data_IF_811739623569
#
_entry.id   IF_811739623569
#
_cell.length_a   1.000
_cell.length_b   1.000
_cell.length_c   1.000
_cell.angle_alpha   90.00
_cell.angle_beta   90.00
_cell.angle_gamma   90.00
#
_symmetry.space_group_name_H-M   'P 1'
#
loop_
_entity.id
_entity.type
_entity.pdbx_description
1 polymer ?
#
# COMPACT_ATOMS: atom_id res chain seq x y z
N UNK A 1 4.64 -17.06 -6.02
CA UNK A 1 5.28 -16.21 -7.52
C UNK A 1 4.54 -14.96 -7.39
N UNK A 2 3.41 -15.61 -7.43
CA UNK A 2 2.06 -14.23 -8.04
C UNK A 2 1.99 -13.30 -6.67
N UNK A 3 1.50 -13.82 -5.41
CA UNK A 3 1.38 -13.00 -4.49
C UNK A 3 3.15 -12.05 -4.64
N UNK A 4 4.25 -12.68 -4.68
CA UNK A 4 5.09 -11.89 -4.49
C UNK A 4 5.33 -10.30 -5.57
N UNK A 5 5.22 -10.77 -6.69
CA UNK A 5 4.91 -10.03 -7.77
C UNK A 5 3.99 -8.34 -7.58
N UNK A 6 2.46 -8.88 -6.87
CA UNK A 6 1.53 -8.07 -6.81
C UNK A 6 2.24 -7.68 -5.13
N UNK A 7 2.90 -7.66 -4.46
CA UNK A 7 3.09 -7.42 -3.38
C UNK A 7 4.19 -6.27 -3.88
N UNK A 8 5.00 -6.32 -4.47
CA UNK A 8 5.54 -5.86 -5.14
C UNK A 8 5.48 -4.33 -6.11
N UNK A 9 4.17 -4.58 -6.91
CA UNK A 9 3.89 -3.64 -7.14
C UNK A 9 2.06 -3.97 -7.27
N UNK A 10 1.66 -3.64 -6.38
CA UNK A 10 0.26 -3.18 -5.65
C UNK A 10 -0.50 -2.58 -6.67
N UNK A 11 -0.07 -2.03 -7.08
CA UNK A 11 -1.21 -0.93 -8.48
C UNK A 11 -1.15 -1.54 -9.82
N UNK A 12 -0.86 -3.01 -9.71
CA UNK A 12 -1.60 -3.96 -10.96
C UNK A 12 -2.72 -4.33 -10.66
N UNK A 13 -3.34 -3.95 -11.80
CA UNK A 13 -4.42 -4.76 -12.29
C UNK A 13 -4.98 -6.01 -11.46
N UNK A 14 -4.09 -7.10 -11.43
CA UNK A 14 -3.88 -7.82 -10.63
C UNK A 14 -3.68 -8.04 -9.30
N UNK A 15 -3.61 -7.38 -8.25
CA UNK A 15 -3.28 -6.91 -7.37
C UNK A 15 -5.07 -6.17 -6.93
N UNK A 16 -5.28 -5.48 -8.09
CA UNK A 16 -6.58 -4.89 -7.60
C UNK A 16 -7.76 -6.07 -7.36
N UNK A 17 -7.60 -7.04 -8.35
CA UNK A 17 -8.59 -8.02 -8.26
C UNK A 17 -8.26 -8.91 -7.16
N UNK A 18 -7.01 -9.29 -6.77
CA UNK A 18 -6.80 -9.83 -5.52
C UNK A 18 -7.38 -9.42 -4.39
N UNK A 19 -7.04 -8.31 -4.06
CA UNK A 19 -7.41 -7.53 -2.84
C UNK A 19 -9.11 -8.10 -2.97
N UNK A 20 -10.13 -8.11 -4.42
CA UNK A 20 -11.29 -7.84 -4.09
C UNK A 20 -11.93 -9.24 -4.00
N UNK A 21 -10.95 -10.25 -4.61
CA UNK A 21 -11.20 -11.54 -4.46
C UNK A 21 -10.96 -12.24 -2.89
N UNK A 22 -10.83 -11.21 -2.61
CA UNK A 22 -10.29 -11.89 -0.64
C UNK A 22 -11.15 -11.12 0.36
N UNK A 23 -12.07 -10.14 -0.54
CA UNK A 23 -13.67 -10.15 0.18
C UNK A 23 -13.08 -9.19 2.10
N UNK A 24 -12.28 -8.84 1.72
CA UNK A 24 -11.66 -8.10 2.99
C UNK A 24 -12.72 -6.53 3.04
N UNK A 25 -13.78 -6.52 3.89
CA UNK A 25 -14.88 -5.07 4.18
C UNK A 25 -13.44 -4.11 4.78
N UNK A 26 -14.32 -2.55 4.38
CA UNK A 26 -13.26 -1.46 4.60
C UNK A 26 -12.83 -1.82 6.27
N UNK A 27 -14.21 -1.85 6.90
CA UNK A 27 -14.19 -2.12 8.96
C UNK A 27 -13.40 -2.49 8.82
N UNK A 28 -13.33 -4.22 8.19
CA UNK A 28 -12.28 -4.88 9.26
C UNK A 28 -10.46 -4.72 9.02
N UNK A 29 -10.51 -3.97 7.67
CA UNK A 29 -8.92 -3.23 7.30
C UNK A 29 -9.04 -2.23 8.67
N UNK A 30 -9.81 -1.37 8.95
CA UNK A 30 -9.90 -0.40 9.82
C UNK A 30 -9.42 -0.93 11.56
N UNK A 31 -10.34 -1.62 11.82
CA UNK A 31 -10.90 -2.09 13.28
C UNK A 31 -10.05 -3.23 13.62
N UNK A 32 -9.92 -4.22 12.61
CA UNK A 32 -9.33 -5.89 12.76
C UNK A 32 -7.39 -5.17 13.74
N UNK A 33 -7.00 -6.12 14.41
CA UNK A 33 -5.90 -5.92 14.76
C UNK A 33 -4.80 -6.66 13.61
N UNK A 34 -5.52 -7.67 12.91
CA UNK A 34 -4.47 -8.71 11.66
C UNK A 34 -4.30 -7.53 10.72
N UNK A 35 -4.79 -6.52 10.49
CA UNK A 35 -4.28 -5.62 9.53
C UNK A 35 -3.59 -4.23 10.03
N UNK A 36 -3.00 -4.29 11.53
CA UNK A 36 -2.50 -3.02 11.82
C UNK A 36 -1.16 -2.72 11.42
N UNK A 37 -0.45 -3.89 11.06
CA UNK A 37 0.76 -3.77 10.26
C UNK A 37 0.47 -2.98 8.96
N UNK A 38 -0.75 -3.52 8.46
CA UNK A 38 -0.98 -2.97 6.76
C UNK A 38 -0.99 -1.34 6.99
N UNK A 39 -2.27 -0.87 8.32
CA UNK A 39 -2.11 0.37 8.58
C UNK A 39 -1.19 1.59 8.71
N UNK A 40 -0.37 0.80 9.42
CA UNK A 40 1.41 1.32 10.12
C UNK A 40 2.06 1.49 9.11
N UNK A 41 2.14 0.20 7.85
CA UNK A 41 2.83 0.48 6.87
C UNK A 41 2.44 1.39 5.65
N UNK A 42 1.05 1.76 5.38
CA UNK A 42 0.23 2.47 4.93
C UNK A 42 0.67 4.27 5.28
N UNK A 43 0.59 4.50 6.51
CA UNK A 43 1.07 6.01 6.88
C UNK A 43 2.29 5.83 6.61
N UNK A 44 3.73 5.49 6.65
CA UNK A 44 4.53 5.44 6.59
C UNK A 44 4.92 5.16 4.95
N UNK A 45 4.33 4.24 4.24
CA UNK A 45 4.43 5.14 2.51
C UNK A 45 4.15 6.20 2.43
N UNK A 46 2.81 6.59 2.64
CA UNK A 46 2.55 8.34 2.48
C UNK A 46 3.65 9.26 3.15
N UNK A 47 3.88 9.03 4.61
CA UNK A 47 5.24 10.19 4.79
C UNK A 47 6.28 9.69 3.89
N UNK A 48 6.60 8.68 3.87
CA UNK A 48 7.91 8.75 2.75
C UNK A 48 8.19 9.38 1.40
N UNK A 49 6.71 8.88 0.84
CA UNK A 49 6.58 10.34 -0.31
C UNK A 49 6.47 11.40 0.13
N UNK A 50 6.23 11.90 1.07
CA UNK A 50 5.99 13.18 1.16
C UNK A 50 7.33 13.63 1.55
N UNK A 51 7.85 13.06 2.40
CA UNK A 51 9.00 13.34 3.14
C UNK A 51 10.48 13.46 2.07
N UNK A 52 10.42 12.09 1.98
CA UNK A 52 11.68 11.46 0.98
C UNK A 52 11.63 11.57 -0.48
N UNK A 53 10.15 11.42 -0.67
CA UNK A 53 10.41 11.31 -2.32
C UNK A 53 10.09 10.10 -2.98
N UNK A 54 10.53 8.96 -2.23
CA UNK A 54 10.44 7.72 -2.22
C UNK A 54 9.41 6.96 -1.32
N UNK A 55 9.35 5.80 -2.06
CA UNK A 55 8.92 4.25 -1.37
C UNK A 55 9.40 3.81 -1.31
N UNK A 56 10.52 3.47 0.04
CA UNK A 56 11.20 2.23 -0.14
C UNK A 56 10.33 0.85 0.39
N UNK A 57 11.18 -0.03 -0.41
CA UNK A 57 10.69 -1.88 -0.09
C UNK A 57 10.98 -2.13 1.47
N UNK A 58 10.04 -2.91 1.71
CA UNK A 58 10.46 -3.49 2.81
C UNK A 58 10.91 -5.65 2.69
N UNK A 59 11.42 -5.57 3.32
CA UNK A 59 12.17 -7.15 3.71
C UNK A 59 10.34 -7.91 3.76
N UNK A 60 10.16 -8.61 2.62
CA UNK A 60 9.01 -9.76 2.81
C UNK A 60 9.74 -11.05 2.48
N UNK A 61 9.12 -11.48 3.72
CA UNK A 61 9.59 -12.95 4.07
C UNK A 61 8.56 -14.29 4.41
N UNK A 62 7.08 -13.49 4.29
CA UNK A 62 6.23 -14.62 4.49
C UNK A 62 5.12 -14.28 3.71
N UNK A 63 3.91 -15.59 3.77
CA UNK A 63 2.74 -15.05 2.85
C UNK A 63 1.73 -13.75 3.41
N UNK A 64 2.07 -13.87 4.78
CA UNK A 64 1.58 -12.61 6.16
C UNK A 64 2.31 -11.23 5.25
N UNK A 65 3.65 -11.39 5.27
CA UNK A 65 3.88 -9.82 4.84
C UNK A 65 3.90 -9.35 3.37
N UNK A 66 3.48 -10.33 2.45
CA UNK A 66 3.10 -9.95 0.90
C UNK A 66 1.53 -9.39 0.88
N UNK A 67 0.34 -9.88 1.87
CA UNK A 67 -0.54 -9.53 1.90
C UNK A 67 -0.94 -8.21 2.65
N UNK A 68 -0.01 -7.93 3.62
CA UNK A 68 -0.13 -6.69 4.41
C UNK A 68 0.77 -5.72 3.90
N UNK A 69 1.86 -5.64 2.90
CA UNK A 69 2.20 -5.15 1.97
C UNK A 69 1.32 -4.28 1.38
N UNK A 70 0.31 -5.80 0.05
CA UNK A 70 -0.70 -4.83 -0.62
C UNK A 70 -1.63 -4.19 -0.24
N UNK A 71 -2.42 -4.45 0.93
CA UNK A 71 -3.43 -3.51 1.70
C UNK A 71 -2.74 -2.66 2.02
N UNK A 72 -1.12 -2.10 2.23
CA UNK A 72 -0.80 -1.07 2.61
C UNK A 72 -0.47 -0.15 1.76
N UNK A 73 -0.75 -0.70 0.41
CA UNK A 73 -0.99 0.48 -0.63
C UNK A 73 -1.90 0.89 -0.31
N UNK A 74 -3.32 -0.01 -0.62
CA UNK A 74 -4.62 0.18 -0.42
C UNK A 74 -4.49 1.75 0.41
N UNK A 75 -4.61 1.25 1.70
CA UNK A 75 -4.41 2.22 2.70
C UNK A 75 -3.79 3.44 2.81
N UNK A 76 -2.34 3.18 2.21
CA UNK A 76 -2.15 4.47 1.64
C UNK A 76 -2.65 5.33 0.76
N UNK A 77 -2.99 4.81 -0.66
CA UNK A 77 -3.93 5.44 -2.01
C UNK A 77 -5.45 6.13 -0.89
N UNK A 78 -6.13 5.96 0.02
CA UNK A 78 -7.26 6.41 0.55
C UNK A 78 -6.50 7.58 1.34
N UNK A 79 -5.83 7.40 2.55
CA UNK A 79 -5.22 8.45 3.07
C UNK A 79 -4.56 9.80 1.94
N UNK A 80 -3.66 9.54 0.91
CA UNK A 80 -3.74 10.66 0.14
C UNK A 80 -4.42 11.03 -0.87
N UNK A 81 -5.50 10.30 -1.26
CA UNK A 81 -6.36 10.88 -1.36
C UNK A 81 -7.59 11.92 -0.21
N UNK A 82 -7.76 11.70 0.71
CA UNK A 82 -8.11 12.15 2.01
C UNK A 82 -7.51 13.83 2.30
N UNK A 83 -6.35 13.74 2.02
CA UNK A 83 -5.78 15.00 2.60
C UNK A 83 -6.11 15.99 1.35
N UNK A 84 -6.93 15.90 -0.06
CA UNK A 84 -7.71 16.52 -0.96
C UNK A 84 -6.62 17.41 -1.08
N UNK A 85 -5.74 17.36 -1.43
CA UNK A 85 -4.46 18.14 -2.11
C UNK A 85 -3.43 17.39 -3.30
N UNK A 86 -3.89 17.77 -4.54
CA UNK A 86 -2.97 17.55 -5.90
C UNK A 86 -1.38 17.33 -5.66
N UNK A 87 -0.72 18.54 -4.75
CA UNK A 87 0.50 17.89 -4.46
C UNK A 87 0.92 16.69 -3.70
N UNK A 88 0.08 16.77 -2.93
CA UNK A 88 0.39 15.06 -2.11
C UNK A 88 -0.23 13.69 -2.57
N UNK A 89 -1.18 14.21 -3.63
CA UNK A 89 -1.32 12.87 -4.36
C UNK A 89 -0.50 12.64 -5.49
N UNK A 90 0.11 13.88 -6.16
CA UNK A 90 1.08 13.62 -6.96
C UNK A 90 2.66 13.07 -6.49
N UNK A 91 2.54 13.97 -5.29
CA UNK A 91 3.79 13.68 -4.80
C UNK A 91 4.27 11.87 -4.73
N UNK A 92 3.15 11.52 -4.18
CA UNK A 92 2.87 9.76 -3.49
C UNK A 92 2.68 9.48 -4.58
N UNK A 93 1.85 9.55 -5.88
CA UNK A 93 2.25 8.62 -7.10
C UNK A 93 3.47 8.45 -7.85
N UNK A 94 4.47 10.02 -7.70
CA UNK A 94 5.61 10.39 -8.05
C UNK A 94 6.68 8.97 -7.19
N UNK A 95 6.69 9.11 -6.24
CA UNK A 95 7.78 8.29 -4.99
C UNK A 95 7.31 6.53 -5.09
N UNK A 96 5.85 6.23 -5.46
CA UNK A 96 5.66 4.83 -5.93
C UNK A 96 6.57 3.90 -6.93
N UNK A 97 6.33 5.53 -8.12
CA UNK A 97 7.08 5.24 -9.16
C UNK A 97 8.31 4.78 -9.29
N UNK A 98 8.84 5.51 -8.22
CA UNK A 98 10.09 5.68 -8.32
C UNK A 98 11.07 4.49 -7.01
N UNK A 99 10.06 4.04 -6.28
CA UNK A 99 10.07 2.48 -5.57
C UNK A 99 9.96 1.58 -6.09
N UNK A 100 9.11 1.53 -7.80
CA UNK A 100 8.98 0.29 -8.42
C UNK A 100 10.40 0.15 -9.19
N UNK A 101 10.85 0.90 -9.35
CA UNK A 101 12.54 1.36 -10.61
C UNK A 101 13.69 0.96 -10.06
#
# INVERSE_FOLDING_TARGET
MELIKISKYPFLSEAKEWVKNRGVSIEEILDDIIYERARRRGVERVRQAIIEGIVRDMPLVNEVDFEMEIYSYAIARMIAVAFENDYVLRRYALAEAKGAY
#
